data_IF_773118737337
#
_entry.id   IF_773118737337
#
_cell.length_a   1.000
_cell.length_b   1.000
_cell.length_c   1.000
_cell.angle_alpha   90.00
_cell.angle_beta   90.00
_cell.angle_gamma   90.00
#
_symmetry.space_group_name_H-M   'P 1'
#
loop_
_entity.id
_entity.type
_entity.pdbx_description
1 polymer ?
#
# COMPACT_ATOMS: atom_id res chain seq x y z
N UNK A 1 -3.18 -23.96 -3.21
CA UNK A 1 -3.96 -23.43 -1.50
C UNK A 1 -4.01 -21.77 -1.71
N UNK A 2 -3.23 -21.02 -1.97
CA UNK A 2 -3.31 -19.73 -1.66
C UNK A 2 -4.75 -19.19 -2.51
N UNK A 3 -4.38 -19.76 -3.73
CA UNK A 3 -6.15 -19.11 -4.75
C UNK A 3 -7.34 -19.68 -3.65
N UNK A 4 -7.30 -20.81 -3.62
CA UNK A 4 -8.92 -21.53 -2.85
C UNK A 4 -8.81 -21.15 -1.51
N UNK A 5 -7.85 -20.35 -0.93
CA UNK A 5 -8.16 -19.83 0.88
C UNK A 5 -8.77 -18.45 -0.09
N UNK A 6 -8.29 -17.46 -1.07
CA UNK A 6 -8.84 -16.56 -1.39
C UNK A 6 -9.76 -16.28 -1.81
N UNK A 7 -10.31 -17.59 -2.45
CA UNK A 7 -11.70 -17.34 -2.70
C UNK A 7 -12.71 -17.87 -1.39
N UNK A 8 -12.49 -18.52 -0.39
CA UNK A 8 -13.27 -18.92 0.69
C UNK A 8 -13.33 -17.91 1.50
N UNK A 9 -12.37 -16.98 1.85
CA UNK A 9 -12.28 -15.79 2.70
C UNK A 9 -13.25 -14.27 1.80
N UNK A 10 -13.17 -14.96 0.14
CA UNK A 10 -13.83 -13.75 -0.44
C UNK A 10 -15.19 -13.88 -0.12
N UNK A 11 -15.96 -15.15 -0.49
CA UNK A 11 -17.32 -15.55 -0.08
C UNK A 11 -17.64 -15.45 1.21
N UNK A 12 -16.98 -15.61 2.52
CA UNK A 12 -17.00 -15.39 4.05
C UNK A 12 -17.36 -13.85 3.96
N UNK A 13 -16.50 -12.71 3.29
CA UNK A 13 -16.19 -11.67 3.38
C UNK A 13 -18.03 -11.07 2.70
N UNK A 14 -18.15 -11.71 1.72
CA UNK A 14 -19.56 -11.11 0.78
C UNK A 14 -20.62 -11.23 1.89
N UNK A 15 -20.75 -12.81 2.42
CA UNK A 15 -21.58 -12.97 3.19
C UNK A 15 -21.97 -12.02 4.87
N UNK A 16 -20.77 -11.76 5.38
CA UNK A 16 -20.64 -10.82 5.86
C UNK A 16 -21.32 -9.56 5.68
N UNK A 17 -21.00 -8.85 4.40
CA UNK A 17 -21.66 -7.89 3.89
C UNK A 17 -23.08 -7.85 4.46
N UNK A 18 -23.79 -8.78 4.02
CA UNK A 18 -25.51 -8.55 4.56
C UNK A 18 -25.72 -7.82 5.86
N UNK A 19 -24.55 -8.39 6.15
CA UNK A 19 -25.19 -8.25 7.69
C UNK A 19 -24.68 -7.25 8.65
N UNK A 20 -23.21 -6.32 7.82
CA UNK A 20 -22.77 -4.83 8.32
C UNK A 20 -22.84 -4.14 7.16
N UNK A 21 -22.60 -2.71 6.99
CA UNK A 21 -22.44 -1.92 6.00
C UNK A 21 -21.25 -0.90 6.50
N UNK A 22 -20.74 -0.99 7.90
CA UNK A 22 -19.29 0.19 7.52
C UNK A 22 -18.06 -0.88 7.18
N UNK A 23 -18.18 -1.90 7.08
CA UNK A 23 -16.88 -2.51 6.27
C UNK A 23 -15.96 -3.47 7.47
N UNK A 24 -16.43 -3.24 8.53
CA UNK A 24 -15.44 -3.55 9.70
C UNK A 24 -15.42 -5.18 9.72
N UNK A 25 -16.27 -5.73 9.74
CA UNK A 25 -16.27 -7.24 9.63
C UNK A 25 -15.40 -7.95 8.48
N UNK A 26 -15.56 -7.34 7.33
CA UNK A 26 -14.84 -7.68 5.86
C UNK A 26 -13.65 -7.46 5.57
N UNK A 27 -13.04 -6.35 6.76
CA UNK A 27 -11.73 -5.91 7.38
C UNK A 27 -10.91 -7.53 8.24
N UNK A 28 -11.85 -7.63 9.20
CA UNK A 28 -11.11 -8.59 10.09
C UNK A 28 -11.19 -9.69 9.04
N UNK A 29 -12.49 -10.34 8.06
CA UNK A 29 -12.04 -11.20 7.61
C UNK A 29 -10.90 -11.12 6.55
N UNK A 30 -10.37 -9.85 5.78
CA UNK A 30 -9.39 -9.57 5.04
C UNK A 30 -8.05 -9.77 6.24
N UNK A 31 -7.93 -9.72 7.33
CA UNK A 31 -6.73 -9.76 8.15
C UNK A 31 -6.66 -10.70 8.54
N UNK A 32 -7.67 -11.97 8.91
CA UNK A 32 -7.80 -13.43 8.84
C UNK A 32 -7.49 -14.13 7.56
N UNK A 33 -7.33 -13.75 6.29
CA UNK A 33 -6.90 -14.31 5.09
C UNK A 33 -5.65 -14.06 5.10
N UNK A 34 -5.31 -12.64 5.48
CA UNK A 34 -3.81 -12.14 5.04
C UNK A 34 -2.98 -12.84 6.45
N UNK A 35 -3.04 -13.01 7.57
CA UNK A 35 -2.47 -14.03 8.29
C UNK A 35 -2.57 -15.29 7.93
N UNK A 36 -3.20 -15.96 7.13
CA UNK A 36 -3.05 -17.19 6.79
C UNK A 36 -2.32 -17.32 5.29
N UNK A 37 -2.45 -16.26 4.69
CA UNK A 37 -1.47 -16.38 3.41
C UNK A 37 -0.23 -16.22 3.59
N UNK A 38 0.36 -15.21 4.91
CA UNK A 38 1.62 -15.40 5.37
C UNK A 38 2.11 -16.49 5.90
N UNK A 39 1.41 -17.76 6.45
CA UNK A 39 1.71 -18.67 7.12
C UNK A 39 1.81 -19.45 5.87
N UNK A 40 0.94 -19.59 5.33
CA UNK A 40 0.73 -20.64 3.58
C UNK A 40 2.35 -20.61 3.09
N UNK A 41 2.55 -19.03 2.99
CA UNK A 41 4.05 -18.40 2.47
C UNK A 41 5.29 -19.06 3.52
N UNK A 42 5.02 -19.41 4.64
CA UNK A 42 6.42 -19.36 5.36
C UNK A 42 6.70 -18.42 5.55
N UNK A 43 6.44 -17.00 5.63
CA UNK A 43 6.49 -15.67 5.90
C UNK A 43 6.46 -15.46 7.47
N UNK A 44 7.15 -15.57 8.55
CA UNK A 44 7.06 -15.44 9.65
C UNK A 44 7.15 -13.75 9.65
N UNK A 45 6.18 -12.76 10.32
CA UNK A 45 6.75 -11.07 9.85
C UNK A 45 6.56 -10.90 11.52
N UNK A 46 7.61 -9.41 11.82
CA UNK A 46 8.07 -8.41 12.67
C UNK A 46 7.41 -7.01 12.58
N UNK A 47 6.83 -6.25 13.60
CA UNK A 47 6.26 -5.01 13.01
C UNK A 47 7.17 -4.39 14.11
N UNK A 48 7.94 -3.09 13.51
CA UNK A 48 8.64 -1.94 14.18
C UNK A 48 8.20 -0.86 14.36
N UNK A 49 8.56 -0.38 15.01
CA UNK A 49 7.62 1.41 15.29
C UNK A 49 6.31 1.28 15.38
N UNK A 50 5.65 0.32 16.09
CA UNK A 50 4.30 0.62 16.59
C UNK A 50 3.58 1.55 17.37
N UNK A 51 4.66 2.35 17.79
CA UNK A 51 4.19 3.42 18.36
C UNK A 51 4.48 5.00 17.56
N UNK A 52 4.74 4.80 16.82
CA UNK A 52 4.27 5.50 15.10
C UNK A 52 3.35 5.84 15.06
N UNK A 53 2.00 4.42 15.13
CA UNK A 53 0.96 4.19 14.61
C UNK A 53 0.00 5.54 15.31
N UNK A 54 -0.60 6.10 14.36
CA UNK A 54 -2.00 7.07 14.82
C UNK A 54 -3.51 6.69 14.71
N UNK A 55 -4.55 6.97 15.03
CA UNK A 55 -5.54 6.28 14.84
C UNK A 55 -6.12 7.20 13.51
N UNK A 56 -5.82 8.01 12.94
CA UNK A 56 -6.30 8.85 11.71
C UNK A 56 -4.81 9.27 11.02
N UNK A 57 -4.03 8.49 9.99
CA UNK A 57 -3.62 9.22 9.20
C UNK A 57 -3.33 8.67 7.47
N UNK A 58 -2.30 9.02 6.75
CA UNK A 58 -2.34 8.67 5.24
C UNK A 58 -0.88 7.93 5.84
N UNK A 59 -0.71 6.50 5.70
CA UNK A 59 0.07 5.32 5.67
C UNK A 59 0.54 5.31 4.21
N UNK A 60 1.51 5.00 4.01
CA UNK A 60 2.54 4.88 2.86
C UNK A 60 3.27 4.04 3.04
N UNK A 61 3.77 2.65 1.70
CA UNK A 61 4.71 2.38 1.99
C UNK A 61 5.29 1.99 0.61
N UNK A 62 6.74 1.51 -0.35
CA UNK A 62 6.82 0.79 -1.18
C UNK A 62 5.69 -0.26 -1.47
N UNK A 63 5.73 -0.73 -2.58
CA UNK A 63 5.25 -2.00 -2.96
C UNK A 63 5.76 -3.00 -4.02
N UNK A 64 6.47 -3.53 -3.71
CA UNK A 64 7.45 -4.86 -4.47
C UNK A 64 6.57 -6.21 -4.60
N UNK A 65 5.54 -6.86 -4.04
CA UNK A 65 5.04 -8.29 -3.82
C UNK A 65 3.39 -8.26 -3.72
N UNK A 66 3.01 -9.54 -4.32
CA UNK A 66 1.40 -9.69 -3.94
C UNK A 66 1.75 -9.84 -2.14
N UNK A 67 2.48 -9.84 -1.55
CA UNK A 67 2.48 -10.14 -0.41
C UNK A 67 2.40 -9.01 0.89
N UNK A 68 2.91 -7.97 -0.05
CA UNK A 68 2.28 -6.63 0.90
C UNK A 68 1.52 -6.45 1.09
N UNK A 69 0.24 -6.62 0.76
CA UNK A 69 -0.63 -6.78 0.96
C UNK A 69 -1.47 -7.42 2.42
N UNK A 70 -0.79 -8.40 1.83
CA UNK A 70 -1.23 -9.43 3.18
C UNK A 70 -0.16 -8.50 4.42
N UNK A 71 0.78 -8.40 4.36
CA UNK A 71 1.60 -7.97 5.11
C UNK A 71 1.36 -6.93 5.97
N UNK A 72 0.50 -6.01 5.33
CA UNK A 72 -0.01 -4.48 5.85
C UNK A 72 -1.38 -4.48 6.44
N UNK A 73 -2.17 -5.85 6.13
CA UNK A 73 -3.46 -6.38 6.57
C UNK A 73 -3.54 -7.13 8.45
N UNK A 74 -2.50 -7.63 8.38
CA UNK A 74 -1.76 -8.96 9.46
C UNK A 74 -1.31 -7.36 10.58
N UNK A 75 -0.37 -6.30 10.36
CA UNK A 75 0.15 -5.60 11.14
C UNK A 75 -0.63 -4.39 11.56
N UNK A 76 -1.57 -3.92 10.82
CA UNK A 76 -2.34 -2.76 11.25
C UNK A 76 -3.64 -2.99 11.96
N UNK A 77 -3.18 -2.73 13.55
CA UNK A 77 -4.60 -2.95 14.32
C UNK A 77 -5.91 -2.50 14.61
N UNK A 78 -6.38 -1.69 13.27
CA UNK A 78 -7.38 -0.87 13.32
C UNK A 78 -7.81 -1.43 11.81
N UNK A 79 -9.12 -0.86 11.41
CA UNK A 79 -9.92 -0.48 10.07
C UNK A 79 -9.11 0.36 9.70
N UNK A 80 -9.12 0.39 8.01
CA UNK A 80 -8.03 1.29 7.36
C UNK A 80 -8.91 1.39 5.57
N UNK A 81 -8.91 2.27 5.06
CA UNK A 81 -9.21 1.93 3.46
C UNK A 81 -7.85 2.01 2.74
N UNK A 82 -8.13 1.35 1.53
CA UNK A 82 -7.01 1.20 0.59
C UNK A 82 -7.45 2.00 -0.71
N UNK A 83 -6.20 2.85 -1.15
CA UNK A 83 -6.64 3.41 -2.65
C UNK A 83 -6.21 2.15 -3.79
N UNK A 84 -6.95 1.80 -4.39
CA UNK A 84 -6.32 1.10 -5.35
C UNK A 84 -7.21 1.38 -6.84
N UNK A 85 -6.38 0.80 -7.72
CA UNK A 85 -6.48 0.97 -9.38
C UNK A 85 -8.26 0.33 -9.51
N UNK A 86 -8.78 1.88 -9.85
CA UNK A 86 -10.27 1.30 -10.57
C UNK A 86 -10.58 -0.16 -11.13
N UNK A 87 -9.45 -0.53 -12.02
CA UNK A 87 -9.46 -1.78 -12.83
C UNK A 87 -9.82 -3.17 -11.75
N UNK A 88 -9.33 -3.65 -10.79
CA UNK A 88 -9.53 -4.21 -9.63
C UNK A 88 -10.95 -4.63 -9.87
N UNK A 89 -12.02 -3.42 -9.75
CA UNK A 89 -13.41 -3.68 -9.50
C UNK A 89 -13.94 -4.30 -10.85
N UNK A 90 -13.24 -4.69 -11.60
CA UNK A 90 -13.99 -5.38 -12.74
C UNK A 90 -13.88 -6.46 -12.40
N UNK A 91 -13.07 -7.45 -11.29
CA UNK A 91 -12.93 -8.74 -11.19
C UNK A 91 -13.34 -8.94 -10.37
N UNK A 92 -13.90 -10.30 -10.31
CA UNK A 92 -15.11 -10.72 -10.09
C UNK A 92 -14.50 -11.79 -8.42
N UNK A 93 -14.85 -11.29 -7.32
CA UNK A 93 -15.22 -11.89 -5.67
C UNK A 93 -13.84 -10.33 -5.29
N UNK A 94 -12.98 -10.21 -6.03
CA UNK A 94 -12.21 -9.43 -5.40
C UNK A 94 -12.96 -7.65 -5.53
N UNK A 95 -13.86 -6.85 -6.76
CA UNK A 95 -14.29 -6.21 -6.65
C UNK A 95 -15.22 -6.05 -6.50
N UNK A 96 -16.27 -7.17 -5.91
CA UNK A 96 -17.64 -7.22 -4.92
C UNK A 96 -16.70 -6.90 -3.87
N UNK A 97 -16.13 -7.70 -2.89
CA UNK A 97 -15.55 -7.39 -2.01
C UNK A 97 -14.68 -6.03 -1.60
N UNK A 98 -13.89 -5.18 -2.35
CA UNK A 98 -13.40 -4.02 -2.74
C UNK A 98 -14.67 -2.98 -2.17
N UNK A 99 -15.97 -3.24 -3.04
CA UNK A 99 -16.71 -2.55 -3.48
C UNK A 99 -17.95 -2.29 -1.55
N UNK A 100 -17.89 -3.67 -1.11
CA UNK A 100 -18.80 -4.13 -0.09
C UNK A 100 -18.05 -3.30 1.34
N UNK A 101 -16.27 -3.70 0.63
CA UNK A 101 -15.60 -3.17 2.04
C UNK A 101 -15.34 -1.85 2.21
N UNK A 102 -15.73 -1.18 0.95
CA UNK A 102 -15.08 0.75 1.28
C UNK A 102 -13.86 1.31 0.93
N UNK A 103 -13.39 0.26 -0.12
CA UNK A 103 -12.24 0.59 -0.87
C UNK A 103 -12.24 1.62 -1.95
N UNK A 104 -11.40 2.80 -1.89
CA UNK A 104 -11.41 3.33 -2.89
C UNK A 104 -10.39 3.46 -4.24
N UNK A 105 -11.69 3.10 -4.98
CA UNK A 105 -11.33 3.42 -6.32
C UNK A 105 -10.13 4.86 -6.97
N UNK A 106 -9.44 4.46 -7.40
CA UNK A 106 -8.62 5.29 -8.15
C UNK A 106 -8.62 4.82 -9.41
N UNK A 107 -9.24 6.22 -10.58
CA UNK A 107 -9.26 6.02 -11.77
C UNK A 107 -7.32 7.16 -12.35
N UNK A 108 -7.16 6.96 -13.77
CA UNK A 108 -6.34 7.74 -14.08
C UNK A 108 -6.24 9.39 -14.26
N UNK A 109 -7.59 10.12 -14.06
CA UNK A 109 -7.94 11.00 -13.82
C UNK A 109 -8.03 11.71 -12.22
N UNK A 110 -7.83 10.66 -11.68
CA UNK A 110 -7.60 10.82 -10.19
C UNK A 110 -8.27 11.71 -8.93
N UNK A 111 -8.95 12.13 -9.33
CA UNK A 111 -9.83 13.74 -8.89
C UNK A 111 -11.02 13.01 -8.25
N UNK A 112 -11.57 12.34 -8.41
CA UNK A 112 -13.05 11.55 -7.57
C UNK A 112 -12.32 10.86 -6.89
N UNK A 113 -11.79 10.05 -6.64
CA UNK A 113 -10.46 9.16 -6.01
C UNK A 113 -9.96 10.09 -4.55
N UNK A 114 -9.34 10.90 -5.20
CA UNK A 114 -8.66 12.16 -4.22
C UNK A 114 -9.93 12.50 -3.12
N UNK A 115 -10.75 12.94 -3.67
CA UNK A 115 -11.74 13.38 -2.93
C UNK A 115 -12.51 12.15 -1.87
N UNK A 116 -12.86 11.54 -2.35
CA UNK A 116 -13.17 10.10 -2.07
C UNK A 116 -12.64 10.15 -0.16
N UNK A 117 -10.89 10.02 -0.61
CA UNK A 117 -10.45 9.73 0.12
C UNK A 117 -9.90 10.98 1.07
N UNK A 118 -9.97 11.78 0.43
CA UNK A 118 -10.37 13.31 1.71
C UNK A 118 -11.37 13.29 2.40
N UNK A 119 -12.14 12.63 2.44
CA UNK A 119 -13.82 12.59 2.85
C UNK A 119 -13.51 11.21 4.14
N UNK A 120 -12.92 10.36 3.38
CA UNK A 120 -12.73 9.33 4.53
C UNK A 120 -11.51 9.51 5.69
N UNK A 121 -10.90 10.18 5.31
CA UNK A 121 -10.47 10.98 6.65
C UNK A 121 -10.80 11.91 7.35
N UNK A 122 -11.13 12.56 6.82
CA UNK A 122 -12.46 13.61 7.64
C UNK A 122 -13.65 12.80 8.38
N UNK A 123 -13.29 12.10 8.06
CA UNK A 123 -14.71 11.10 8.58
C UNK A 123 -13.84 10.14 10.03
N UNK A 124 -12.55 10.13 9.89
CA UNK A 124 -11.78 9.60 11.00
C UNK A 124 -11.29 8.07 10.40
N UNK A 125 -11.34 8.14 8.94
CA UNK A 125 -11.22 6.60 8.96
C UNK A 125 -9.35 6.57 8.52
N UNK A 126 -8.58 5.89 8.69
CA UNK A 126 -7.02 5.72 7.75
C UNK A 126 -7.06 5.66 6.48
N UNK A 127 -6.38 5.69 6.11
CA UNK A 127 -5.88 5.33 4.55
C UNK A 127 -4.46 4.81 4.52
N UNK A 128 -4.72 3.91 3.63
CA UNK A 128 -3.29 3.06 3.05
C UNK A 128 -3.05 3.37 1.81
N UNK A 129 -1.83 3.75 0.90
CA UNK A 129 -2.08 3.86 -0.03
C UNK A 129 -0.55 3.31 -0.66
N UNK A 130 -0.16 2.64 -1.62
CA UNK A 130 1.14 2.87 -2.01
C UNK A 130 1.32 3.73 -3.23
N UNK A 131 2.32 4.50 -2.79
CA UNK A 131 2.16 5.69 -3.62
C UNK A 131 3.16 5.44 -5.29
N UNK A 132 3.64 4.37 -5.51
CA UNK A 132 4.33 3.44 -6.96
C UNK A 132 2.77 3.77 -7.93
N UNK A 133 1.75 3.23 -7.21
CA UNK A 133 1.17 2.83 -8.47
C UNK A 133 0.55 1.20 -8.85
N UNK A 134 1.72 1.02 -8.60
CA UNK A 134 1.87 -0.48 -8.89
C UNK A 134 3.27 -1.25 -8.62
N UNK A 135 2.95 -2.23 -8.65
CA UNK A 135 4.17 -3.09 -8.51
C UNK A 135 5.08 -3.36 -8.72
N UNK A 136 6.98 -3.43 -8.81
CA UNK A 136 8.08 -3.26 -9.33
C UNK A 136 8.21 -4.28 -9.80
N UNK A 137 8.98 -4.53 -10.93
CA UNK A 137 9.64 -5.43 -11.48
C UNK A 137 10.86 -6.10 -11.07
N UNK A 138 11.45 -5.46 -10.89
CA UNK A 138 13.32 -6.03 -10.18
C UNK A 138 13.41 -5.79 -8.43
N UNK A 139 12.72 -5.26 -7.93
CA UNK A 139 12.49 -4.78 -6.61
C UNK A 139 12.62 -3.28 -6.04
N UNK A 140 13.53 -2.43 -7.31
CA UNK A 140 13.31 -1.40 -7.20
C UNK A 140 12.75 -0.64 -6.83
N UNK A 141 12.78 1.09 -6.31
CA UNK A 141 11.47 1.61 -5.74
C UNK A 141 11.30 2.74 -7.06
N UNK A 142 10.33 2.58 -7.16
CA UNK A 142 9.82 3.30 -8.29
C UNK A 142 9.53 4.93 -7.82
N UNK A 143 9.17 5.53 -8.67
CA UNK A 143 9.33 7.35 -8.89
C UNK A 143 7.50 7.66 -7.87
N UNK A 144 7.19 7.96 -7.10
CA UNK A 144 6.04 8.01 -6.03
C UNK A 144 5.33 8.89 -6.58
N UNK A 145 3.79 8.82 -6.77
CA UNK A 145 2.90 9.49 -6.98
C UNK A 145 2.85 10.60 -6.17
N UNK A 146 2.36 11.99 -6.51
CA UNK A 146 2.35 13.22 -5.79
C UNK A 146 0.75 12.79 -4.50
N UNK A 147 0.06 12.07 -5.16
CA UNK A 147 -1.54 11.35 -4.19
C UNK A 147 -1.32 11.80 -3.10
N UNK A 148 -0.50 10.73 -2.82
CA UNK A 148 -0.57 10.93 -1.22
C UNK A 148 -0.44 11.92 -0.23
N UNK A 149 0.27 12.59 -0.69
CA UNK A 149 1.04 14.09 0.05
C UNK A 149 -0.24 15.23 -0.41
N UNK A 150 -0.60 15.13 -0.93
CA UNK A 150 -1.63 16.38 -1.75
C UNK A 150 -3.28 15.49 -0.60
N UNK A 151 -3.28 14.70 -0.63
CA UNK A 151 -4.25 14.00 0.24
C UNK A 151 -4.38 14.75 1.78
N UNK A 152 -2.50 14.04 2.17
CA UNK A 152 -2.67 14.47 3.32
C UNK A 152 -2.38 16.39 3.98
N UNK A 153 -2.07 17.00 3.02
CA UNK A 153 -2.17 18.26 2.76
C UNK A 153 -3.18 18.89 2.99
N UNK A 154 -3.97 18.70 1.86
CA UNK A 154 -5.93 18.97 1.79
C UNK A 154 -6.34 18.56 3.14
N UNK A 155 -6.34 17.14 3.65
CA UNK A 155 -7.15 17.10 4.78
C UNK A 155 -6.47 17.66 6.39
N UNK A 156 -5.16 18.06 6.34
CA UNK A 156 -4.33 18.46 7.33
C UNK A 156 -3.92 17.31 8.25
N UNK A 157 -3.46 15.94 7.92
CA UNK A 157 -3.51 15.20 8.31
C UNK A 157 -2.33 14.25 8.28
N UNK A 158 -1.54 13.64 9.55
CA UNK A 158 0.14 13.17 9.12
C UNK A 158 0.09 12.11 7.92
N UNK A 159 1.48 12.10 7.45
CA UNK A 159 1.69 10.91 6.47
C UNK A 159 2.35 10.36 7.60
N UNK A 160 2.35 9.04 7.55
CA UNK A 160 3.15 7.86 8.56
C UNK A 160 3.86 7.21 7.32
N UNK A 161 5.27 6.95 6.94
CA UNK A 161 6.08 6.16 6.15
C UNK A 161 6.00 4.89 6.67
N UNK A 162 6.20 3.60 5.47
CA UNK A 162 6.81 2.40 5.88
C UNK A 162 7.51 2.08 4.71
N UNK A 163 8.17 0.62 5.82
CA UNK A 163 8.77 -0.01 4.57
C UNK A 163 8.40 -1.45 4.65
N UNK A 164 8.08 -2.26 3.58
CA UNK A 164 7.60 -2.97 3.95
C UNK A 164 9.07 -3.98 3.14
N UNK A 165 9.83 -4.71 4.00
CA UNK A 165 11.03 -5.75 3.66
C UNK A 165 11.04 -7.08 3.31
N UNK A 166 11.52 -7.87 2.48
CA UNK A 166 11.66 -8.87 2.43
C UNK A 166 10.42 -9.40 1.48
N UNK A 167 9.55 -9.02 1.27
CA UNK A 167 8.19 -9.64 0.54
C UNK A 167 8.36 -9.80 -1.41
N UNK A 168 9.67 -8.62 -1.97
CA UNK A 168 9.91 -9.40 -2.71
C UNK A 168 10.09 -10.64 -3.07
N UNK A 169 11.73 -10.86 -2.22
CA UNK A 169 12.79 -11.92 -2.41
C UNK A 169 11.66 -13.15 -2.07
N UNK A 170 10.36 -12.85 -1.29
CA UNK A 170 9.55 -13.92 -0.56
C UNK A 170 8.88 -14.36 -2.03
N UNK A 171 8.35 -13.44 -2.87
CA UNK A 171 7.33 -13.84 -3.59
C UNK A 171 7.69 -12.67 -4.99
N UNK A 172 8.59 -12.38 -5.96
CA UNK A 172 8.63 -11.81 -7.19
C UNK A 172 7.79 -11.77 -8.03
N UNK A 173 6.92 -10.26 -8.29
CA UNK A 173 5.88 -10.44 -9.28
C UNK A 173 5.79 -10.97 -10.65
N UNK A 174 7.04 -11.60 -10.93
CA UNK A 174 7.16 -12.91 -12.26
C UNK A 174 6.97 -14.46 -11.91
N UNK A 175 7.22 -14.64 -10.56
CA UNK A 175 7.36 -15.66 -10.36
C UNK A 175 6.01 -16.54 -9.71
N UNK A 176 5.76 -17.63 -9.20
CA UNK A 176 4.29 -18.25 -8.66
C UNK A 176 5.36 -19.40 -7.66
N UNK A 177 6.55 -18.77 -7.40
CA UNK A 177 6.97 -19.99 -6.11
C UNK A 177 7.44 -19.58 -5.03
N UNK A 178 7.07 -19.28 -3.99
CA UNK A 178 7.07 -18.52 -2.73
C UNK A 178 8.52 -19.35 -1.94
N UNK A 179 9.29 -18.37 -1.77
CA UNK A 179 10.80 -18.15 -0.91
C UNK A 179 10.48 -18.35 -0.17
N UNK A 180 10.28 -19.35 1.22
CA UNK A 180 9.69 -18.93 2.72
C UNK A 180 10.79 -17.84 3.61
N UNK A 181 10.81 -16.85 3.99
CA UNK A 181 11.65 -16.09 4.44
C UNK A 181 10.83 -15.24 5.75
N UNK A 182 11.58 -14.70 6.75
CA UNK A 182 11.13 -13.92 7.46
C UNK A 182 10.65 -12.74 6.84
N UNK A 183 9.53 -11.43 6.83
CA UNK A 183 9.38 -10.11 6.28
C UNK A 183 9.08 -9.37 7.54
N UNK A 184 9.25 -7.81 7.49
CA UNK A 184 9.03 -6.89 8.53
C UNK A 184 8.37 -5.91 7.69
N UNK A 185 7.48 -5.24 8.87
CA UNK A 185 7.02 -4.03 8.40
C UNK A 185 7.56 -3.06 9.20
N UNK A 186 7.67 -1.84 8.92
CA UNK A 186 8.44 -0.77 9.79
C UNK A 186 8.19 0.64 9.26
N UNK A 187 7.54 0.89 10.62
CA UNK A 187 7.04 2.09 10.88
C UNK A 187 7.79 3.15 10.63
N UNK A 188 8.15 4.27 10.22
CA UNK A 188 8.62 5.56 10.24
C UNK A 188 7.84 6.56 11.43
N UNK A 189 8.63 7.53 11.50
CA UNK A 189 7.61 9.39 12.37
C UNK A 189 6.82 9.51 11.41
N UNK A 190 5.95 9.96 12.28
CA UNK A 190 4.78 10.73 11.22
C UNK A 190 5.36 12.13 10.92
N UNK A 191 4.97 12.54 9.55
CA UNK A 191 5.55 13.50 9.16
C UNK A 191 4.37 14.56 8.94
N UNK A 192 4.06 15.75 9.40
CA UNK A 192 3.11 17.05 9.54
C UNK A 192 3.52 17.33 8.51
N UNK A 193 2.09 17.50 7.72
CA UNK A 193 2.06 18.25 6.39
C UNK A 193 1.60 20.14 6.75
N UNK A 194 1.65 20.42 8.03
CA UNK A 194 0.87 21.64 8.19
C UNK A 194 1.95 22.94 7.41
N UNK A 195 3.31 22.19 7.18
CA UNK A 195 4.49 23.29 6.90
C UNK A 195 4.64 23.17 5.19
N UNK A 196 3.02 22.50 4.51
CA UNK A 196 3.51 22.33 3.13
C UNK A 196 1.91 22.81 2.16
N UNK A 197 2.19 23.45 1.87
CA UNK A 197 1.16 23.87 0.82
C UNK A 197 1.39 23.29 -0.64
N UNK A 198 -0.31 22.82 -0.98
CA UNK A 198 -0.40 22.21 -2.36
C UNK A 198 0.54 22.77 -3.33
N UNK A 199 0.82 23.05 -3.53
CA UNK A 199 2.60 23.35 -4.68
C UNK A 199 3.54 22.86 -4.74
N UNK A 200 3.68 22.47 -3.11
CA UNK A 200 4.68 21.76 -2.35
C UNK A 200 4.65 20.47 -2.37
N UNK A 201 3.15 19.55 -3.02
CA UNK A 201 3.52 18.37 -2.71
C UNK A 201 4.27 17.44 -3.39
N UNK A 202 4.74 17.97 -3.98
CA UNK A 202 5.95 17.19 -5.14
C UNK A 202 7.72 16.99 -3.48
N UNK A 203 7.29 18.57 -3.00
CA UNK A 203 8.72 18.24 -1.66
C UNK A 203 8.49 17.31 -1.01
N UNK A 204 6.79 16.91 -0.40
CA UNK A 204 6.50 16.50 0.17
C UNK A 204 6.62 15.18 0.17
N UNK A 205 6.54 14.96 -1.47
CA UNK A 205 6.34 13.43 -2.05
C UNK A 205 7.86 13.14 -1.85
N UNK A 206 8.81 14.01 -2.20
CA UNK A 206 10.23 13.29 -2.33
C UNK A 206 11.05 13.19 -0.75
N UNK A 207 10.62 13.96 -0.13
CA UNK A 207 10.44 13.41 1.69
C UNK A 207 10.10 12.42 1.83
N UNK A 208 8.82 12.42 1.68
CA UNK A 208 8.18 10.45 1.95
C UNK A 208 9.02 9.86 1.22
N UNK A 209 9.15 9.69 0.29
CA UNK A 209 10.33 8.28 -0.93
C UNK A 209 11.64 8.48 0.31
N UNK A 210 11.95 9.24 0.38
CA UNK A 210 13.41 9.16 1.41
C UNK A 210 13.12 8.89 2.31
N UNK A 211 12.41 9.14 3.49
CA UNK A 211 12.22 8.27 4.53
C UNK A 211 11.34 6.85 4.42
N UNK A 212 11.13 6.48 3.55
CA UNK A 212 11.09 5.06 3.50
C UNK A 212 11.79 3.89 3.12
N UNK A 213 12.95 4.82 1.99
CA UNK A 213 14.30 4.39 1.46
C UNK A 213 14.79 4.28 3.11
N UNK A 214 15.12 5.06 3.78
CA UNK A 214 16.00 5.11 4.61
C UNK A 214 15.73 3.82 5.85
N UNK A 215 14.46 3.79 6.21
CA UNK A 215 13.38 2.72 6.78
C UNK A 215 13.92 1.93 6.17
N UNK A 216 14.00 1.47 4.97
CA UNK A 216 14.02 0.25 4.19
C UNK A 216 16.04 -0.01 4.55
N UNK A 217 16.65 1.09 4.33
CA UNK A 217 18.24 0.03 4.25
C UNK A 217 18.49 0.16 5.61
N UNK A 218 18.24 1.07 6.75
CA UNK A 218 18.36 0.53 7.77
C UNK A 218 17.90 -0.83 9.02
N UNK A 219 16.79 -0.94 8.39
CA UNK A 219 16.46 -2.51 8.74
C UNK A 219 16.19 -3.75 7.51
N UNK A 220 16.97 -3.52 6.46
CA UNK A 220 17.16 -4.92 5.56
C UNK A 220 18.12 -5.35 6.43
N UNK A 221 17.78 -6.34 5.97
CA UNK A 221 19.10 -7.64 6.54
C UNK A 221 19.77 -8.65 5.52
N UNK A 222 20.23 -9.32 6.03
CA UNK A 222 21.21 -9.92 4.61
C UNK A 222 20.23 -10.84 4.10
N UNK A 223 20.43 -10.36 2.61
CA UNK A 223 19.66 -10.98 1.95
C UNK A 223 18.51 -10.05 1.02
N UNK A 224 18.10 -9.40 1.80
CA UNK A 224 16.94 -8.61 1.32
C UNK A 224 17.42 -7.23 0.64
N UNK A 225 17.35 -7.38 -0.53
CA UNK A 225 17.50 -6.05 -2.31
C UNK A 225 17.55 -4.70 -1.62
N UNK A 226 18.08 -4.17 -1.34
CA UNK A 226 18.15 -2.60 -0.55
C UNK A 226 18.01 -2.11 -2.20
N UNK A 227 16.74 -1.61 -2.12
CA UNK A 227 16.73 -0.66 -3.46
C UNK A 227 17.51 0.74 -3.60
N UNK A 228 17.21 0.71 -4.68
CA UNK A 228 18.72 2.15 -5.03
C UNK A 228 17.29 2.82 -5.59
N UNK A 229 17.38 4.59 -5.51
CA UNK A 229 16.94 5.03 -6.60
C UNK A 229 16.71 5.33 -7.81
N UNK A 230 15.23 4.01 -8.14
CA UNK A 230 15.25 4.44 -9.89
C UNK A 230 15.99 5.87 -10.50
N UNK A 231 17.09 5.93 -10.86
CA UNK A 231 17.11 7.03 -12.21
C UNK A 231 15.38 6.86 -13.19
N UNK A 232 15.11 8.19 -13.24
CA UNK A 232 14.49 8.27 -14.29
C UNK A 232 15.25 7.25 -15.72
N UNK A 233 13.81 6.66 -16.26
CA UNK A 233 14.65 6.23 -17.49
C UNK A 233 14.45 7.19 -18.38
N UNK A 234 15.54 7.95 -18.91
CA UNK A 234 16.36 8.67 -19.86
C UNK A 234 16.03 8.32 -21.63
N UNK A 235 14.88 7.35 -21.32
CA UNK A 235 15.12 6.70 -22.78
C UNK A 235 13.03 7.24 -23.58
N UNK A 236 12.40 7.74 -22.82
CA UNK A 236 11.29 8.58 -23.14
C UNK A 236 11.24 9.77 -23.67
N UNK A 237 12.68 10.28 -23.34
CA UNK A 237 12.76 12.16 -23.93
C UNK A 237 13.11 11.78 -25.46
N UNK A 238 14.51 10.48 -26.13
CA UNK A 238 14.47 10.25 -27.55
C UNK A 238 13.65 10.18 -28.64
N UNK A 239 12.28 9.06 -28.50
CA UNK A 239 11.45 9.14 -29.37
C UNK A 239 10.03 10.04 -29.75
N UNK A 240 9.99 11.23 -29.17
CA UNK A 240 9.60 11.85 -29.54
C UNK A 240 10.03 13.35 -30.55
N UNK A 241 11.15 12.98 -31.01
CA UNK A 241 11.86 14.09 -31.55
C UNK A 241 12.55 13.39 -33.16
N UNK A 242 11.85 12.31 -33.10
CA UNK A 242 12.33 11.57 -34.80
C UNK A 242 10.93 11.46 -35.80
N UNK A 243 9.54 12.03 -35.00
CA UNK A 243 8.69 11.86 -36.29
C UNK A 243 8.36 13.67 -36.11
N UNK A 244 8.92 14.17 -36.48
CA UNK A 244 8.37 15.83 -37.84
C UNK A 244 9.22 15.92 -38.64
#
# INVERSE_FOLDING_TARGET
MFFLSTGVFGCMSLAASCFERDGRRQHDIARLWARSALWFAGAPFTVIGRENLLPVAVYTSNHTSFMDTPLVFSSLPFQFRILAKQSLWKWPFIGWHLNRSGQIPVDEDGSAGLNRAIRALKAGMPLFIFPEGGRTKDGQMQTFMRGPAYIAIRARIPLVPMALIGTFELLPIHTHHFRPRPVKLVIGRPIDPSGYSIRQADELTARLRDEILDLYTRHAGPGDLIPSLATAPEEQLLESTEDQ
#
